data_IF_111274563005
#
_entry.id   IF_111274563005
#
_cell.length_a   1.000
_cell.length_b   1.000
_cell.length_c   1.000
_cell.angle_alpha   90.00
_cell.angle_beta   90.00
_cell.angle_gamma   90.00
#
_symmetry.space_group_name_H-M   'P 1'
#
loop_
_entity.id
_entity.type
_entity.pdbx_description
1 polymer ?
#
# COMPACT_ATOMS: atom_id res chain seq x y z
N UNK A 1 18.45 14.62 2.56
CA UNK A 1 17.04 14.43 3.26
C UNK A 1 16.96 16.01 3.29
N UNK A 2 15.94 15.82 2.49
CA UNK A 2 15.57 17.61 1.99
C UNK A 2 14.75 17.93 3.03
N UNK A 3 15.56 19.09 3.78
CA UNK A 3 14.69 19.42 5.32
C UNK A 3 13.42 20.41 4.15
N UNK A 4 12.91 20.44 3.34
CA UNK A 4 11.89 21.59 3.54
C UNK A 4 11.65 22.01 4.38
N UNK A 5 11.51 23.39 4.62
CA UNK A 5 11.75 24.79 5.38
C UNK A 5 10.14 24.22 5.92
N UNK A 6 10.44 24.13 7.51
CA UNK A 6 9.05 23.82 8.33
C UNK A 6 8.07 25.16 8.07
N UNK A 7 8.44 26.64 7.78
CA UNK A 7 6.98 28.06 7.34
C UNK A 7 6.75 27.17 5.94
N UNK A 8 7.46 27.41 5.02
CA UNK A 8 6.24 26.00 3.48
C UNK A 8 5.67 25.43 4.13
N UNK A 9 5.50 24.32 4.99
CA UNK A 9 4.63 22.89 6.13
C UNK A 9 3.18 23.68 6.14
N UNK A 10 3.63 24.78 7.32
CA UNK A 10 3.06 25.60 7.54
C UNK A 10 2.02 26.49 7.33
N UNK A 11 2.50 27.13 6.31
CA UNK A 11 2.08 28.15 5.13
C UNK A 11 0.89 27.25 4.18
N UNK A 12 1.09 26.29 3.74
CA UNK A 12 0.24 25.34 2.99
C UNK A 12 -0.77 24.51 4.36
N UNK A 13 -0.57 24.14 5.05
CA UNK A 13 -1.35 23.89 6.00
C UNK A 13 -2.23 25.12 6.65
N UNK A 14 -1.83 26.14 6.83
CA UNK A 14 -2.93 27.53 6.77
C UNK A 14 -4.16 27.79 5.57
N UNK A 15 -3.25 27.16 4.45
CA UNK A 15 -4.19 27.54 3.35
C UNK A 15 -5.25 26.43 3.02
N UNK A 16 -4.77 24.78 3.20
CA UNK A 16 -5.60 24.06 3.38
C UNK A 16 -5.82 23.29 4.81
N UNK A 17 -6.65 23.30 5.47
CA UNK A 17 -6.80 22.79 6.94
C UNK A 17 -7.15 21.51 6.81
N UNK A 18 -7.59 21.07 5.27
CA UNK A 18 -8.34 19.56 5.47
C UNK A 18 -7.08 18.47 4.91
N UNK A 19 -6.01 19.41 4.56
CA UNK A 19 -4.89 18.11 4.34
C UNK A 19 -3.70 17.75 5.40
N UNK A 20 -3.69 17.01 5.78
CA UNK A 20 -2.23 16.18 6.35
C UNK A 20 -1.55 16.56 6.36
N UNK A 21 -0.31 16.85 6.62
CA UNK A 21 0.66 17.06 7.33
C UNK A 21 1.88 16.35 6.22
N UNK A 22 1.33 15.01 6.01
CA UNK A 22 2.37 14.31 5.07
C UNK A 22 2.36 14.16 4.12
N UNK A 23 0.87 14.83 3.35
CA UNK A 23 0.32 15.15 2.26
C UNK A 23 1.32 16.59 1.86
N UNK A 24 1.16 17.58 2.31
CA UNK A 24 1.49 18.80 2.20
C UNK A 24 3.52 18.46 2.33
N UNK A 25 4.10 17.61 2.52
CA UNK A 25 5.48 17.38 3.18
C UNK A 25 5.98 16.52 1.72
N UNK A 26 4.98 15.41 1.19
CA UNK A 26 4.98 15.10 -0.20
C UNK A 26 4.73 15.98 -1.47
N UNK A 27 3.71 17.04 -1.49
CA UNK A 27 3.78 18.06 -2.37
C UNK A 27 4.59 18.78 -2.15
N UNK A 28 5.57 19.33 -1.26
CA UNK A 28 6.51 19.88 -1.79
C UNK A 28 7.90 19.33 -1.87
N UNK A 29 7.81 17.97 -1.42
CA UNK A 29 8.70 16.89 -2.07
C UNK A 29 9.02 17.00 -3.70
N UNK A 30 7.82 16.81 -4.14
CA UNK A 30 7.59 16.66 -5.87
C UNK A 30 7.58 18.30 -6.37
N UNK A 31 7.13 19.09 -5.28
CA UNK A 31 7.74 20.63 -6.10
C UNK A 31 8.85 21.28 -6.10
N UNK A 32 9.87 20.49 -5.07
CA UNK A 32 11.04 20.80 -4.91
C UNK A 32 11.15 22.08 -3.73
N UNK A 33 10.46 22.25 -3.04
CA UNK A 33 10.55 22.96 -1.91
C UNK A 33 9.57 24.35 -2.40
N UNK A 34 8.79 24.50 -3.79
CA UNK A 34 8.14 25.47 -4.19
C UNK A 34 6.64 25.33 -3.58
N UNK A 35 6.41 26.26 -2.99
CA UNK A 35 5.12 26.77 -2.01
C UNK A 35 4.00 26.73 -3.34
N UNK A 36 4.29 27.65 -4.18
CA UNK A 36 2.73 27.86 -5.13
C UNK A 36 2.43 26.48 -5.76
N UNK A 37 4.33 25.94 -6.61
CA UNK A 37 3.70 25.04 -7.73
C UNK A 37 3.06 23.33 -6.21
N UNK A 38 3.59 23.51 -5.01
CA UNK A 38 2.85 22.67 -4.43
C UNK A 38 1.10 22.56 -3.84
N UNK A 39 1.06 23.86 -3.74
CA UNK A 39 -0.45 24.41 -3.45
C UNK A 39 -1.37 24.12 -4.77
N UNK A 40 -0.90 24.02 -6.36
CA UNK A 40 -1.43 23.55 -7.28
C UNK A 40 -1.44 22.18 -6.98
N UNK A 41 -0.67 21.62 -7.03
CA UNK A 41 -0.13 19.87 -6.31
C UNK A 41 -1.62 19.67 -5.62
N UNK A 42 -1.81 20.01 -4.45
CA UNK A 42 -2.74 20.02 -3.38
C UNK A 42 -4.36 20.05 -4.00
N UNK A 43 -4.36 21.20 -4.71
CA UNK A 43 -5.86 21.58 -5.40
C UNK A 43 -5.97 20.32 -6.42
N UNK A 44 -5.38 20.77 -7.67
CA UNK A 44 -5.38 19.32 -8.69
C UNK A 44 -5.56 17.90 -7.50
N UNK A 45 -4.75 17.22 -6.75
CA UNK A 45 -5.42 16.19 -5.89
C UNK A 45 -6.57 15.65 -5.18
N UNK A 46 -7.26 17.51 -4.66
CA UNK A 46 -8.44 17.24 -4.23
C UNK A 46 -9.60 16.99 -5.20
N UNK A 47 -9.58 18.29 -6.23
CA UNK A 47 -10.09 17.90 -7.00
C UNK A 47 -10.40 16.21 -8.01
N UNK A 48 -9.43 15.70 -8.10
CA UNK A 48 -9.18 14.33 -8.82
C UNK A 48 -9.75 13.04 -7.55
N UNK A 49 -10.06 13.88 -6.64
CA UNK A 49 -10.39 12.48 -5.13
C UNK A 49 -9.31 11.75 -5.15
N UNK A 50 -7.97 12.12 -5.08
CA UNK A 50 -7.17 11.83 -4.62
C UNK A 50 -6.18 12.16 -3.25
N UNK A 51 -6.87 12.97 -3.04
CA UNK A 51 -6.60 13.76 -1.17
C UNK A 51 -6.56 12.67 -0.41
N UNK A 52 -5.15 12.74 0.39
CA UNK A 52 -5.40 11.48 1.55
C UNK A 52 -6.19 12.30 3.14
N UNK A 53 -7.05 12.39 2.65
CA UNK A 53 -8.54 12.97 3.55
C UNK A 53 -8.22 11.86 5.01
N UNK A 54 -7.81 12.41 6.03
CA UNK A 54 -7.69 10.94 7.58
C UNK A 54 -9.20 10.54 7.77
N UNK A 55 -9.86 10.00 6.76
CA UNK A 55 -10.72 9.46 6.96
C UNK A 55 -10.56 7.49 7.65
N UNK A 56 -10.21 7.54 9.21
CA UNK A 56 -9.77 6.56 9.47
C UNK A 56 -11.11 5.28 9.52
N UNK A 57 -11.62 4.84 7.93
CA UNK A 57 -12.50 4.46 7.80
C UNK A 57 -12.22 3.21 6.63
N UNK A 58 -12.06 2.00 6.48
CA UNK A 58 -11.69 0.86 6.08
C UNK A 58 -11.05 1.01 4.51
N UNK A 59 -10.14 0.42 4.54
CA UNK A 59 -9.87 -0.72 3.29
C UNK A 59 -10.55 -0.33 1.87
N UNK A 60 -9.75 0.52 1.37
CA UNK A 60 -9.66 0.18 -0.03
C UNK A 60 -7.93 0.19 -0.46
N UNK A 61 -8.13 -0.72 -1.14
CA UNK A 61 -6.55 -1.50 -1.72
C UNK A 61 -6.20 -0.08 -2.88
N UNK A 62 -5.72 1.07 -1.90
CA UNK A 62 -4.53 1.67 -3.02
C UNK A 62 -3.57 1.11 -3.92
N UNK A 63 -3.99 0.37 -5.05
CA UNK A 63 -3.56 -0.05 -5.97
C UNK A 63 -3.17 0.96 -6.82
N UNK A 64 -2.35 1.80 -6.39
CA UNK A 64 -1.74 2.71 -7.23
C UNK A 64 -0.56 3.43 -6.19
N UNK A 65 0.95 3.43 -6.33
CA UNK A 65 1.84 3.83 -6.04
C UNK A 65 2.00 3.92 -4.26
N UNK A 66 2.93 2.68 -4.18
CA UNK A 66 4.28 2.94 -4.16
C UNK A 66 5.00 2.13 -4.87
N UNK A 67 6.30 2.19 -5.07
CA UNK A 67 7.25 1.33 -5.65
C UNK A 67 7.64 0.11 -4.79
N UNK A 68 6.36 -0.79 -4.32
CA UNK A 68 6.81 -1.98 -3.32
C UNK A 68 7.66 -2.62 -4.80
N UNK A 69 9.14 -3.13 -4.05
CA UNK A 69 9.96 -4.14 -4.43
C UNK A 69 8.99 -4.85 -3.63
N UNK A 70 8.08 -5.83 -4.67
CA UNK A 70 7.09 -6.87 -3.90
C UNK A 70 8.36 -8.27 -3.73
N UNK A 71 8.78 -8.50 -2.72
CA UNK A 71 9.60 -9.49 -2.30
C UNK A 71 8.75 -10.99 -2.95
N UNK A 72 9.57 -11.27 -4.10
CA UNK A 72 9.07 -12.63 -4.91
C UNK A 72 8.80 -13.78 -3.86
N UNK A 73 9.38 -13.80 -2.98
CA UNK A 73 9.37 -15.01 -1.80
C UNK A 73 7.70 -14.49 -0.96
N UNK A 74 7.56 -13.67 -0.95
CA UNK A 74 6.42 -12.97 -0.37
C UNK A 74 4.93 -13.01 -1.78
N UNK A 75 5.73 -12.71 -2.36
CA UNK A 75 4.26 -12.41 -3.51
C UNK A 75 3.89 -14.21 -4.13
N UNK A 76 4.80 -15.21 -3.96
CA UNK A 76 4.73 -16.38 -4.07
C UNK A 76 4.48 -17.18 -3.25
N UNK A 77 4.27 -16.72 -2.00
CA UNK A 77 3.64 -17.38 -0.89
C UNK A 77 2.19 -17.25 -1.14
N UNK A 78 2.28 -15.65 -0.77
CA UNK A 78 0.63 -15.45 -1.66
C UNK A 78 -0.56 -16.30 -2.72
N UNK A 79 0.36 -16.53 -3.44
CA UNK A 79 0.32 -17.28 -4.68
C UNK A 79 -0.44 -18.48 -4.55
N UNK A 80 0.22 -19.33 -3.68
CA UNK A 80 0.87 -20.81 -3.46
C UNK A 80 -0.84 -20.55 -2.16
N UNK A 81 -0.61 -19.98 -1.43
CA UNK A 81 -1.96 -19.86 -0.21
C UNK A 81 -3.48 -20.04 -0.73
N UNK A 82 -3.24 -19.07 -1.99
CA UNK A 82 -4.67 -18.98 -2.52
C UNK A 82 -4.96 -19.97 -3.51
N UNK A 83 -3.98 -20.83 -4.42
CA UNK A 83 -4.44 -21.79 -5.02
C UNK A 83 -3.86 -23.32 -4.62
N UNK A 84 -3.23 -23.24 -4.08
CA UNK A 84 -2.78 -24.92 -3.50
C UNK A 84 -3.81 -25.76 -2.78
N UNK A 85 -4.70 -26.00 -2.73
CA UNK A 85 -5.60 -26.23 -2.34
C UNK A 85 -5.62 -28.23 -3.74
N UNK A 86 -5.15 -29.03 -3.15
CA UNK A 86 -5.16 -30.42 -4.30
C UNK A 86 -6.04 -31.22 -3.60
N UNK A 87 -7.09 -31.90 -3.87
CA UNK A 87 -7.94 -32.72 -3.62
C UNK A 87 -7.24 -34.22 -2.86
N UNK A 88 -7.34 -34.52 -1.92
CA UNK A 88 -7.06 -35.07 -0.90
C UNK A 88 -7.40 -36.88 -1.37
N UNK A 89 -8.50 -37.39 -1.63
CA UNK A 89 -9.52 -38.33 -2.27
C UNK A 89 -8.12 -39.52 -2.99
N UNK A 90 -7.66 -39.31 -3.79
CA UNK A 90 -6.64 -40.27 -4.19
C UNK A 90 -5.48 -41.06 -3.36
N UNK A 91 -5.34 -41.07 -2.53
CA UNK A 91 -4.34 -41.07 -1.43
C UNK A 91 -4.57 -42.52 -0.50
N UNK A 92 -6.10 -42.63 -0.54
CA UNK A 92 -6.08 -44.27 0.60
C UNK A 92 -6.26 -44.87 0.30
N UNK A 93 -5.46 -45.57 -1.31
CA UNK A 93 -5.70 -46.59 -1.52
C UNK A 93 -4.49 -47.67 -1.07
N UNK A 94 -3.88 -47.86 -0.11
CA UNK A 94 -2.21 -48.59 0.23
C UNK A 94 -2.73 -49.98 1.02
N UNK A 95 -3.10 -51.15 0.28
CA UNK A 95 -2.97 -52.19 0.97
C UNK A 95 -1.94 -52.79 1.64
N UNK A 96 -2.16 -53.27 2.92
CA UNK A 96 -1.55 -54.10 3.88
C UNK A 96 -1.40 -55.47 3.61
N UNK A 97 -0.37 -56.18 2.89
CA UNK A 97 -0.20 -57.39 3.77
C UNK A 97 -0.19 -57.90 4.72
N UNK A 98 -1.10 -58.93 5.26
CA UNK A 98 -0.98 -59.72 6.29
C UNK A 98 0.21 -60.34 6.56
N UNK A 99 1.15 -60.07 7.38
CA UNK A 99 2.34 -61.10 8.24
C UNK A 99 1.72 -62.42 8.10
N UNK A 100 2.71 -63.76 8.14
CA UNK A 100 2.76 -64.65 8.22
C UNK A 100 2.12 -64.93 9.51
N UNK A 101 1.28 -66.81 9.74
CA UNK A 101 0.87 -67.27 10.56
C UNK A 101 2.19 -68.04 11.37
N UNK A 102 2.24 -68.09 13.02
CA UNK A 102 3.08 -69.33 13.26
C UNK A 102 2.65 -70.47 13.15
#
# INVERSE_FOLDING_TARGET
>A
QDSYSEPQVRLLQEMFPGVCSIEVHHCLSIAEGDVARAAQLVLHRQEAGQSLKTNVTVLQPMAQRQKAVVNDQELKSRIIARYSYVDKDDDIREHRPVGPKS
#
